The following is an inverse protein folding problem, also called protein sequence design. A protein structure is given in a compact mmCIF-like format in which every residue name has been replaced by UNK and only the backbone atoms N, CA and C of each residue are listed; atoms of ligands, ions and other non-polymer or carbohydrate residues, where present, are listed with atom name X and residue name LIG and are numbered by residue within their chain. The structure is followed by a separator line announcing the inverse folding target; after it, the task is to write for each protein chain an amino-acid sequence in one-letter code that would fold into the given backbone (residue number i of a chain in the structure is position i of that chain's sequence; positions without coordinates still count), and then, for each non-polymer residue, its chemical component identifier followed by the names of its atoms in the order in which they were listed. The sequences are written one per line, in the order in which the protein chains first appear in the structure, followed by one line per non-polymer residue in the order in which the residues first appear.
data_IF_028697363442
#
_entry.id   IF_028697363442
#
_cell.length_a   1.000
_cell.length_b   1.000
_cell.length_c   1.000
_cell.angle_alpha   90.00
_cell.angle_beta   90.00
_cell.angle_gamma   90.00
#
_symmetry.space_group_name_H-M   'P 1'
#
loop_
_entity.id
_entity.type
_entity.pdbx_description
1 polymer ?
#
# COMPACT_ATOMS: atom_id res chain seq x y z
N UNK A 1 -55.21 25.27 69.21
CA UNK A 1 -55.00 24.87 68.15
C UNK A 1 -54.83 25.42 66.96
N UNK A 2 -54.27 26.14 66.15
CA UNK A 2 -53.48 27.20 64.86
C UNK A 2 -53.53 25.78 63.56
N UNK A 3 -54.49 26.18 62.43
CA UNK A 3 -54.11 25.30 61.67
C UNK A 3 -52.60 25.83 60.70
N UNK A 4 -51.81 25.38 60.63
CA UNK A 4 -50.43 25.15 59.95
C UNK A 4 -50.50 25.64 58.37
N UNK A 5 -51.70 25.07 57.80
CA UNK A 5 -52.34 24.95 56.84
C UNK A 5 -52.45 26.41 55.44
N UNK A 6 -52.82 27.78 56.66
CA UNK A 6 -53.03 29.18 56.14
C UNK A 6 -51.44 29.78 55.47
N UNK A 7 -50.44 30.11 56.49
CA UNK A 7 -49.13 30.40 56.20
C UNK A 7 -48.45 29.89 54.84
N UNK A 8 -48.61 28.81 54.68
CA UNK A 8 -47.88 28.28 53.10
C UNK A 8 -48.63 28.74 52.10
N UNK A 9 -49.92 28.74 51.74
CA UNK A 9 -51.58 29.12 50.69
C UNK A 9 -50.71 30.34 50.51
N UNK A 10 -50.42 31.28 51.70
CA UNK A 10 -50.26 33.04 51.25
C UNK A 10 -48.74 33.48 50.68
N UNK A 11 -47.86 32.53 50.94
CA UNK A 11 -46.42 32.48 50.53
C UNK A 11 -46.17 31.83 48.68
N UNK A 12 -47.26 31.21 48.62
CA UNK A 12 -47.02 30.34 47.29
C UNK A 12 -48.08 31.80 46.13
N UNK A 13 -48.84 32.10 46.75
CA UNK A 13 -50.01 33.26 46.12
C UNK A 13 -48.90 34.29 45.96
N UNK A 14 -48.06 34.97 46.84
CA UNK A 14 -47.08 35.74 47.07
C UNK A 14 -46.38 35.74 45.98
N UNK A 15 -45.39 34.29 45.65
CA UNK A 15 -43.92 34.16 44.59
C UNK A 15 -44.66 33.81 43.87
N UNK A 16 -45.82 33.66 43.13
CA UNK A 16 -47.08 33.56 41.74
C UNK A 16 -47.14 34.88 41.74
N UNK A 17 -47.54 36.15 42.21
CA UNK A 17 -47.76 36.68 41.89
C UNK A 17 -46.51 37.79 41.29
N UNK A 18 -45.52 37.56 41.90
CA UNK A 18 -44.39 38.47 41.69
C UNK A 18 -43.37 37.78 40.39
N UNK A 19 -43.84 36.32 40.27
CA UNK A 19 -43.24 36.32 38.75
C UNK A 19 -44.29 36.44 37.46
N UNK A 20 -45.54 36.88 37.45
CA UNK A 20 -46.38 37.31 37.10
C UNK A 20 -46.16 38.64 36.86
N UNK A 21 -46.30 39.50 37.36
CA UNK A 21 -45.42 40.71 37.25
C UNK A 21 -44.17 41.17 36.91
N UNK A 22 -42.97 40.55 37.51
CA UNK A 22 -41.72 40.20 36.18
C UNK A 22 -41.91 40.00 34.64
N UNK A 23 -42.85 38.66 34.50
CA UNK A 23 -43.03 38.83 33.03
C UNK A 23 -43.92 40.03 32.47
N UNK A 24 -45.07 40.37 33.25
CA UNK A 24 -45.50 41.56 32.84
C UNK A 24 -44.58 42.27 32.03
N UNK A 25 -43.75 43.06 33.43
CA UNK A 25 -43.09 43.95 33.42
C UNK A 25 -41.96 44.10 32.15
N UNK A 26 -41.41 42.51 31.77
CA UNK A 26 -40.68 42.31 30.94
C UNK A 26 -41.21 42.45 29.54
N UNK A 27 -42.63 42.15 29.23
CA UNK A 27 -43.53 42.44 28.28
C UNK A 27 -43.83 43.66 27.98
N UNK A 28 -44.24 44.35 29.01
CA UNK A 28 -44.51 45.54 28.88
C UNK A 28 -43.48 46.92 28.37
N UNK A 29 -42.17 46.60 28.83
CA UNK A 29 -41.79 47.14 28.42
C UNK A 29 -40.74 46.93 27.62
N UNK A 30 -40.86 45.98 26.37
CA UNK A 30 -40.82 45.03 25.32
C UNK A 30 -40.75 46.22 24.29
N UNK A 31 -41.37 47.37 24.53
CA UNK A 31 -41.84 48.06 23.06
C UNK A 31 -41.04 49.22 22.72
N UNK A 32 -39.57 49.54 23.47
CA UNK A 32 -38.58 50.53 23.28
C UNK A 32 -37.68 49.88 23.58
N UNK A 33 -36.70 49.88 23.10
CA UNK A 33 -35.25 49.84 23.34
C UNK A 33 -34.40 49.26 22.26
N UNK A 34 -33.80 49.98 21.71
CA UNK A 34 -32.82 49.43 20.97
C UNK A 34 -31.33 49.77 21.64
N UNK A 35 -31.42 49.19 23.20
CA UNK A 35 -30.29 49.37 23.87
C UNK A 35 -29.75 47.77 24.49
N UNK A 36 -30.45 47.28 24.24
CA UNK A 36 -30.43 45.60 24.41
C UNK A 36 -28.87 45.11 24.54
N UNK A 37 -28.41 45.69 23.24
CA UNK A 37 -26.73 45.41 22.83
C UNK A 37 -25.66 45.71 23.88
N UNK A 38 -25.30 46.22 24.67
CA UNK A 38 -24.54 46.07 25.34
C UNK A 38 -23.74 45.15 26.00
N UNK A 39 -25.17 44.58 27.45
CA UNK A 39 -24.71 43.71 28.00
C UNK A 39 -24.20 42.09 27.25
N UNK A 40 -25.17 41.73 26.20
CA UNK A 40 -25.13 40.54 25.39
C UNK A 40 -23.84 40.53 24.40
N UNK A 41 -23.20 41.88 24.10
CA UNK A 41 -22.04 41.86 23.54
C UNK A 41 -20.94 41.97 24.35
N UNK A 42 -20.95 42.22 25.44
CA UNK A 42 -19.67 42.08 26.72
C UNK A 42 -19.51 40.73 26.91
N UNK A 43 -20.82 40.00 26.87
CA UNK A 43 -21.14 38.29 27.25
C UNK A 43 -20.22 37.63 26.08
N UNK A 44 -20.29 37.97 24.73
CA UNK A 44 -19.69 37.73 23.93
C UNK A 44 -18.45 37.60 23.82
N UNK A 45 -18.00 38.83 24.22
CA UNK A 45 -16.50 39.17 23.77
C UNK A 45 -15.25 38.69 24.97
N UNK A 46 -16.58 38.17 26.41
CA UNK A 46 -15.58 37.10 27.29
C UNK A 46 -14.97 36.16 27.38
N UNK A 47 -16.67 35.58 26.68
CA UNK A 47 -16.96 34.11 26.16
C UNK A 47 -15.81 33.55 24.73
N UNK A 48 -16.00 34.81 23.89
CA UNK A 48 -15.50 33.79 22.55
C UNK A 48 -13.66 33.35 22.59
N UNK A 49 -12.88 34.16 23.32
CA UNK A 49 -11.58 33.80 23.84
C UNK A 49 -11.81 32.83 24.52
N UNK A 50 -12.09 32.35 25.65
CA UNK A 50 -12.23 31.30 26.06
C UNK A 50 -12.72 29.79 25.35
N UNK A 51 -13.99 30.15 24.51
CA UNK A 51 -14.42 28.88 23.31
C UNK A 51 -12.79 28.69 22.76
N UNK A 52 -12.14 29.87 21.80
CA UNK A 52 -11.28 29.78 21.39
C UNK A 52 -10.21 28.74 21.94
N UNK A 53 -9.55 29.17 23.37
CA UNK A 53 -8.70 28.68 24.18
C UNK A 53 -8.76 27.30 24.43
N UNK A 54 -10.31 26.67 24.72
CA UNK A 54 -10.53 25.61 24.49
C UNK A 54 -10.59 24.85 23.25
N UNK A 55 -11.33 25.33 21.98
CA UNK A 55 -10.68 24.53 21.06
C UNK A 55 -9.28 24.26 20.37
N UNK A 56 -8.41 25.16 20.64
CA UNK A 56 -6.85 25.13 20.72
C UNK A 56 -6.55 24.20 21.51
N UNK A 57 -6.99 23.60 22.77
CA UNK A 57 -6.62 22.95 23.72
C UNK A 57 -6.85 21.33 23.21
N UNK A 58 -8.34 21.49 22.90
CA UNK A 58 -8.81 19.88 22.22
C UNK A 58 -8.17 19.37 21.30
N UNK A 59 -7.78 20.35 20.30
CA UNK A 59 -7.29 20.27 18.99
C UNK A 59 -5.91 19.74 19.11
N UNK A 60 -5.01 20.18 20.26
CA UNK A 60 -3.42 19.73 20.77
C UNK A 60 -3.29 18.76 21.32
N UNK A 61 -4.65 18.52 22.28
CA UNK A 61 -4.94 16.79 23.19
C UNK A 61 -4.97 15.71 21.59
N UNK A 62 -6.10 15.84 20.84
CA UNK A 62 -6.62 15.14 19.73
C UNK A 62 -5.04 14.78 18.87
N UNK A 63 -4.18 15.83 18.44
CA UNK A 63 -2.79 15.50 17.76
C UNK A 63 -1.74 14.66 18.89
N UNK A 64 -1.71 14.99 20.10
CA UNK A 64 -0.66 14.38 20.68
C UNK A 64 -1.25 12.74 20.47
N UNK A 65 -2.62 12.20 20.83
CA UNK A 65 -3.02 11.53 21.08
C UNK A 65 -2.62 10.29 19.95
N UNK A 66 -3.18 10.86 18.70
CA UNK A 66 -2.95 10.53 17.09
C UNK A 66 -1.65 10.00 17.18
N UNK A 67 -0.47 11.17 17.56
CA UNK A 67 0.74 10.59 17.63
C UNK A 67 1.28 9.50 18.37
N UNK A 68 0.70 9.22 19.18
CA UNK A 68 1.24 8.45 20.05
C UNK A 68 0.55 6.77 19.86
N UNK A 69 -0.40 6.75 19.32
CA UNK A 69 -1.02 5.55 18.63
C UNK A 69 -0.12 5.73 17.16
N UNK A 70 0.68 6.34 16.22
CA UNK A 70 1.26 6.47 14.95
C UNK A 70 2.76 6.11 15.57
N UNK A 71 2.94 6.31 16.71
CA UNK A 71 4.30 5.56 17.17
C UNK A 71 4.26 4.23 17.53
N UNK A 72 3.35 4.06 18.17
CA UNK A 72 3.37 1.98 18.75
C UNK A 72 3.05 1.27 17.27
N UNK A 73 2.21 1.94 16.45
CA UNK A 73 2.20 1.38 15.19
C UNK A 73 3.68 1.20 14.16
N UNK A 74 3.90 2.27 13.96
CA UNK A 74 5.48 2.34 13.30
C UNK A 74 6.58 1.53 14.11
N UNK A 75 6.61 1.09 15.67
CA UNK A 75 7.09 0.45 16.82
C UNK A 75 7.15 -1.10 16.28
N UNK A 76 5.92 -1.52 16.07
CA UNK A 76 5.43 -2.80 15.81
C UNK A 76 5.72 -2.84 14.13
N UNK A 77 5.23 -2.22 13.50
CA UNK A 77 5.89 -2.81 12.15
C UNK A 77 7.12 -2.93 12.02
N UNK A 78 8.12 -2.04 12.50
CA UNK A 78 9.60 -1.87 12.68
C UNK A 78 9.77 -3.58 13.16
N UNK A 79 9.32 -3.69 14.38
CA UNK A 79 9.72 -5.18 14.95
C UNK A 79 9.49 -6.22 13.89
N UNK A 80 8.60 -6.25 13.20
CA UNK A 80 7.57 -7.18 12.40
C UNK A 80 8.97 -7.26 11.17
N UNK A 81 9.25 -6.29 10.62
CA UNK A 81 10.28 -6.09 9.50
C UNK A 81 11.39 -6.98 9.94
N UNK A 82 11.95 -6.21 10.93
CA UNK A 82 12.98 -6.95 11.58
C UNK A 82 12.97 -8.43 12.00
N UNK A 83 12.03 -8.88 12.01
CA UNK A 83 11.91 -10.16 12.36
C UNK A 83 11.69 -10.98 10.82
N UNK A 84 11.36 -10.23 9.63
CA UNK A 84 11.03 -10.99 8.69
C UNK A 84 12.48 -10.98 7.85
N UNK A 85 13.28 -10.09 7.89
CA UNK A 85 14.53 -9.54 7.92
C UNK A 85 15.35 -11.05 8.28
N UNK A 86 15.08 -10.63 10.21
CA UNK A 86 16.15 -11.65 10.28
C UNK A 86 16.32 -13.16 9.58
N UNK A 87 14.26 -13.33 9.62
CA UNK A 87 14.32 -14.91 8.55
C UNK A 87 14.58 -15.09 7.73
N UNK A 88 14.59 -14.14 6.73
CA UNK A 88 15.23 -14.15 5.14
C UNK A 88 16.82 -14.33 5.16
N UNK A 89 17.29 -13.57 6.31
CA UNK A 89 18.95 -13.95 6.33
C UNK A 89 19.12 -15.36 6.86
N UNK A 90 18.62 -15.76 7.74
CA UNK A 90 18.80 -17.26 7.58
C UNK A 90 18.39 -18.13 6.99
N UNK A 91 17.64 -18.30 5.92
CA UNK A 91 16.84 -18.56 4.97
C UNK A 91 18.14 -18.60 3.65
N UNK A 92 18.60 -17.52 3.44
CA UNK A 92 19.74 -17.49 2.83
C UNK A 92 21.15 -17.98 3.07
N UNK A 93 21.40 -18.03 4.60
CA UNK A 93 22.02 -19.06 4.72
C UNK A 93 21.89 -20.47 4.51
N UNK A 94 21.20 -20.60 4.94
CA UNK A 94 20.76 -22.45 4.94
C UNK A 94 20.53 -22.43 2.85
N UNK A 95 20.43 -22.03 2.54
CA UNK A 95 20.44 -21.85 0.77
C UNK A 95 21.82 -22.17 0.57
N UNK A 96 22.33 -21.00 0.87
CA UNK A 96 24.28 -21.04 0.42
C UNK A 96 24.82 -22.10 1.15
N UNK A 97 24.20 -23.00 2.46
CA UNK A 97 24.76 -23.98 2.63
C UNK A 97 24.38 -25.32 1.72
N UNK A 98 23.60 -25.24 1.51
CA UNK A 98 22.96 -26.29 0.39
C UNK A 98 23.42 -26.58 -0.61
N UNK A 99 23.38 -25.40 -1.31
CA UNK A 99 24.22 -24.89 -2.68
C UNK A 99 25.60 -25.37 -2.42
N UNK A 100 26.08 -25.02 -1.33
CA UNK A 100 27.82 -25.68 -1.37
C UNK A 100 28.05 -27.39 -1.31
N UNK A 101 27.14 -28.12 -0.52
CA UNK A 101 27.22 -29.20 -0.36
C UNK A 101 26.56 -29.71 -1.27
N UNK A 102 25.25 -29.40 -1.78
CA UNK A 102 25.22 -29.79 -3.56
C UNK A 102 26.45 -29.61 -4.50
N UNK A 103 27.20 -28.90 -4.79
CA UNK A 103 28.29 -28.69 -5.57
C UNK A 103 29.23 -29.56 -5.02
N UNK A 104 29.51 -29.78 -3.45
CA UNK A 104 30.55 -30.53 -3.43
C UNK A 104 30.22 -32.14 -3.61
N UNK A 105 29.09 -32.51 -3.19
CA UNK A 105 28.14 -33.97 -3.56
C UNK A 105 28.45 -34.07 -5.62
N UNK A 106 27.98 -33.07 -6.03
CA UNK A 106 28.09 -33.21 -7.57
C UNK A 106 29.74 -33.51 -8.08
N UNK A 107 30.73 -32.81 -7.12
CA UNK A 107 31.98 -33.05 -7.48
C UNK A 107 32.38 -34.38 -7.22
N UNK A 108 31.96 -35.09 -5.96
CA UNK A 108 32.04 -36.48 -5.78
C UNK A 108 31.62 -37.60 -6.39
N UNK A 109 30.50 -36.75 -7.46
CA UNK A 109 29.88 -37.96 -7.96
C UNK A 109 30.07 -37.65 -9.68
N UNK A 110 31.31 -36.82 -9.54
CA UNK A 110 31.80 -36.54 -11.05
C UNK A 110 30.59 -36.21 -12.13
N UNK A 111 29.93 -35.22 -11.79
CA UNK A 111 28.12 -34.83 -11.98
C UNK A 111 28.76 -33.68 -12.79
N UNK A 112 28.96 -33.89 -14.14
CA UNK A 112 29.13 -32.12 -14.98
C UNK A 112 28.77 -30.88 -14.05
N UNK A 113 29.29 -30.26 -14.06
CA UNK A 113 28.76 -28.86 -13.63
C UNK A 113 27.41 -28.97 -14.22
N UNK A 114 26.84 -27.91 -13.72
CA UNK A 114 25.29 -26.99 -14.43
C UNK A 114 26.40 -25.72 -15.08
N UNK A 115 25.45 -26.69 -16.40
CA UNK A 115 26.43 -25.06 -17.48
C UNK A 115 26.33 -23.84 -16.84
N UNK A 116 27.43 -23.13 -16.61
CA UNK A 116 27.24 -21.84 -16.80
C UNK A 116 27.02 -20.95 -17.83
N UNK A 117 26.54 -20.15 -17.80
CA UNK A 117 25.22 -19.84 -19.27
C UNK A 117 26.31 -18.31 -19.35
N UNK A 118 26.70 -18.26 -20.46
CA UNK A 118 27.39 -16.77 -20.79
C UNK A 118 26.19 -16.09 -21.13
N UNK A 119 25.03 -14.62 -20.74
CA UNK A 119 24.32 -14.02 -21.47
C UNK A 119 25.22 -12.96 -21.81
N UNK A 120 24.69 -12.94 -23.21
CA UNK A 120 24.91 -11.96 -24.11
C UNK A 120 23.05 -10.59 -23.69
N UNK A 121 23.67 -9.74 -23.96
CA UNK A 121 22.75 -8.50 -23.67
C UNK A 121 21.95 -8.19 -25.16
N UNK A 122 20.63 -7.74 -25.57
CA UNK A 122 20.43 -7.81 -26.40
C UNK A 122 18.99 -7.17 -26.29
N UNK A 123 19.45 -5.76 -27.56
CA UNK A 123 17.70 -4.89 -27.66
C UNK A 123 16.85 -5.19 -28.66
N UNK A 124 15.42 -5.16 -28.29
CA UNK A 124 14.45 -5.68 -29.25
C UNK A 124 14.53 -4.11 -30.32
N UNK A 125 14.97 -3.99 -31.50
CA UNK A 125 14.81 -3.14 -32.35
C UNK A 125 13.75 -3.47 -33.74
N UNK A 126 13.00 -4.49 -33.88
CA UNK A 126 12.03 -4.49 -34.61
C UNK A 126 10.81 -5.95 -34.15
N UNK A 127 9.40 -5.82 -34.37
CA UNK A 127 8.96 -6.87 -34.25
C UNK A 127 7.84 -6.78 -35.36
N UNK A 128 7.83 -8.12 -35.90
CA UNK A 128 6.32 -8.26 -36.61
C UNK A 128 5.21 -8.21 -36.85
N UNK A 129 4.52 -7.36 -37.36
CA UNK A 129 2.99 -7.22 -36.69
C UNK A 129 2.26 -8.62 -37.61
N UNK A 130 2.78 -9.44 -38.17
CA UNK A 130 2.17 -10.24 -38.71
C UNK A 130 1.55 -11.58 -37.85
N UNK A 131 0.32 -12.12 -38.09
CA UNK A 131 -0.49 -13.02 -36.69
C UNK A 131 -0.23 -14.00 -37.14
N UNK A 132 1.19 -14.94 -38.32
CA UNK A 132 1.20 -16.45 -39.05
C UNK A 132 2.45 -16.03 -38.28
N UNK A 133 3.16 -15.24 -37.97
CA UNK A 133 4.55 -15.45 -37.60
C UNK A 133 5.04 -14.47 -36.18
N UNK A 134 5.08 -15.31 -34.66
CA UNK A 134 5.52 -14.29 -34.10
C UNK A 134 7.38 -14.11 -33.55
N UNK A 135 7.66 -13.31 -34.52
CA UNK A 135 8.93 -12.49 -34.36
C UNK A 135 9.23 -11.28 -34.37
N UNK A 136 10.26 -11.54 -33.36
CA UNK A 136 11.08 -10.11 -32.58
C UNK A 136 12.45 -10.28 -33.40
N UNK A 137 13.16 -8.83 -34.13
CA UNK A 137 14.56 -8.50 -34.06
C UNK A 137 15.07 -7.86 -33.19
N UNK A 138 16.23 -8.73 -32.99
CA UNK A 138 17.53 -8.14 -31.66
C UNK A 138 18.52 -7.76 -32.32
N UNK A 139 18.91 -6.19 -31.47
CA UNK A 139 20.12 -5.77 -32.46
C UNK A 139 21.65 -6.29 -31.75
N UNK A 140 21.72 -7.65 -32.10
CA UNK A 140 23.09 -8.40 -31.81
C UNK A 140 23.25 -10.07 -32.93
N UNK A 141 24.08 -10.06 -33.95
CA UNK A 141 24.19 -10.57 -34.49
C UNK A 141 25.38 -11.69 -34.81
N UNK A 142 26.07 -12.19 -35.79
CA UNK A 142 26.93 -13.73 -35.76
C UNK A 142 28.00 -12.62 -35.20
N UNK A 143 28.63 -11.74 -35.77
CA UNK A 143 29.57 -10.74 -34.98
C UNK A 143 29.56 -10.64 -33.66
N UNK A 144 28.44 -10.90 -32.87
CA UNK A 144 28.53 -10.77 -31.37
C UNK A 144 28.72 -12.19 -30.70
N UNK A 145 28.39 -13.34 -31.79
CA UNK A 145 28.52 -14.77 -30.98
C UNK A 145 27.39 -15.44 -30.77
N UNK A 146 25.97 -14.54 -31.49
CA UNK A 146 25.19 -15.36 -31.74
C UNK A 146 24.87 -16.33 -32.75
N UNK A 147 24.29 -17.49 -32.12
CA UNK A 147 24.29 -18.64 -33.43
C UNK A 147 22.52 -19.09 -33.30
N UNK A 148 22.11 -19.57 -34.63
CA UNK A 148 20.88 -20.36 -34.76
C UNK A 148 20.28 -21.35 -33.51
N UNK A 149 19.43 -21.06 -32.93
CA UNK A 149 19.11 -22.14 -31.77
C UNK A 149 19.60 -21.80 -30.95
N UNK A 150 20.31 -20.77 -30.07
CA UNK A 150 20.48 -20.14 -29.08
C UNK A 150 19.03 -19.45 -28.52
N UNK A 151 18.79 -20.12 -27.02
CA UNK A 151 17.78 -19.61 -26.37
C UNK A 151 17.69 -17.83 -25.89
N UNK A 152 16.43 -17.30 -26.07
CA UNK A 152 16.69 -15.86 -25.70
C UNK A 152 15.47 -16.08 -24.49
N UNK A 153 16.06 -15.32 -23.52
CA UNK A 153 15.57 -15.30 -21.89
C UNK A 153 15.31 -13.90 -21.46
N UNK A 154 14.31 -13.67 -20.98
CA UNK A 154 14.26 -12.17 -19.72
C UNK A 154 14.46 -12.43 -18.50
N UNK A 155 14.20 -11.86 -17.68
CA UNK A 155 14.09 -11.66 -15.74
C UNK A 155 12.77 -12.87 -15.71
N UNK A 156 11.61 -12.90 -16.71
CA UNK A 156 10.46 -13.64 -16.20
C UNK A 156 10.68 -15.22 -17.11
N UNK A 157 11.66 -15.54 -18.07
CA UNK A 157 11.50 -16.75 -18.05
C UNK A 157 11.84 -16.67 -19.77
N UNK A 158 11.83 -17.88 -20.30
CA UNK A 158 12.10 -18.28 -21.70
C UNK A 158 11.25 -17.35 -22.58
N UNK A 159 11.59 -16.72 -23.46
CA UNK A 159 10.78 -16.29 -24.54
C UNK A 159 10.67 -16.63 -25.56
N UNK A 160 11.73 -17.22 -26.12
CA UNK A 160 11.80 -18.32 -27.73
C UNK A 160 12.70 -18.46 -27.89
N UNK A 161 13.64 -18.94 -29.22
CA UNK A 161 14.99 -19.24 -29.81
C UNK A 161 15.43 -18.03 -31.26
N UNK A 162 16.50 -17.94 -30.64
CA UNK A 162 16.98 -17.41 -32.36
C UNK A 162 16.73 -18.02 -33.65
N UNK A 163 15.85 -17.90 -34.74
CA UNK A 163 15.80 -18.55 -35.97
C UNK A 163 16.46 -18.24 -36.98
N UNK A 164 17.24 -17.26 -37.31
CA UNK A 164 17.99 -16.89 -38.17
C UNK A 164 18.65 -15.72 -37.79
N UNK A 165 20.22 -15.68 -38.56
CA UNK A 165 20.83 -15.15 -37.31
C UNK A 165 21.82 -14.32 -38.89
N UNK A 166 21.62 -12.75 -38.43
CA UNK A 166 22.57 -11.61 -39.94
C UNK A 166 24.26 -11.18 -38.77
N UNK A 167 24.33 -10.47 -39.67
CA UNK A 167 25.89 -9.86 -38.80
C UNK A 167 25.86 -8.73 -37.86
N UNK A 168 24.64 -8.16 -37.97
CA UNK A 168 24.21 -7.47 -36.82
C UNK A 168 23.29 -7.40 -35.87
N UNK A 169 22.23 -8.46 -36.61
CA UNK A 169 20.59 -9.16 -36.15
C UNK A 169 20.36 -10.15 -36.59
N UNK A 170 19.44 -10.41 -35.46
CA UNK A 170 19.16 -11.75 -34.99
C UNK A 170 17.65 -11.53 -35.18
N UNK A 171 16.85 -12.75 -35.89
CA UNK A 171 15.21 -12.91 -35.64
C UNK A 171 15.30 -13.75 -34.77
N UNK A 172 14.24 -13.80 -33.85
CA UNK A 172 13.82 -15.02 -32.24
C UNK A 172 12.39 -15.31 -33.06
N UNK A 173 12.24 -16.06 -32.69
CA UNK A 173 11.03 -16.90 -33.17
C UNK A 173 10.25 -17.13 -31.27
N UNK A 174 9.56 -16.53 -31.16
CA UNK A 174 8.45 -16.82 -29.90
C UNK A 174 7.65 -17.97 -29.38
N UNK A 175 8.02 -18.41 -27.73
CA UNK A 175 7.41 -19.70 -27.42
C UNK A 175 5.38 -19.20 -28.27
N UNK A 176 4.89 -18.57 -27.98
CA UNK A 176 3.40 -18.01 -28.51
C UNK A 176 3.59 -18.60 -30.06
N UNK A 177 4.38 -18.81 -30.78
CA UNK A 177 4.02 -19.32 -32.28
C UNK A 177 3.46 -20.67 -32.24
N UNK A 178 2.30 -21.35 -32.38
CA UNK A 178 1.62 -22.40 -32.45
C UNK A 178 2.42 -24.01 -33.27
N UNK A 179 3.74 -23.53 -34.23
CA UNK A 179 4.14 -24.22 -34.81
C UNK A 179 5.59 -24.51 -33.63
N UNK A 180 5.65 -23.93 -32.82
CA UNK A 180 6.38 -24.33 -31.87
C UNK A 180 6.61 -24.83 -30.80
N UNK A 181 7.24 -25.89 -30.61
CA UNK A 181 7.40 -26.67 -29.24
C UNK A 181 8.42 -26.42 -28.46
N UNK A 182 8.60 -26.04 -27.15
CA UNK A 182 9.75 -26.42 -26.13
C UNK A 182 9.90 -27.37 -25.12
N UNK A 183 10.70 -28.22 -24.74
CA UNK A 183 10.66 -29.20 -23.82
C UNK A 183 11.02 -28.71 -22.68
N UNK A 184 9.86 -29.10 -21.53
CA UNK A 184 9.34 -28.65 -20.12
C UNK A 184 9.51 -29.46 -19.26
N UNK A 185 9.42 -29.21 -18.26
CA UNK A 185 9.26 -30.66 -17.14
C UNK A 185 8.81 -30.07 -16.02
N UNK A 186 7.40 -30.63 -15.52
CA UNK A 186 6.51 -30.35 -14.39
C UNK A 186 7.50 -29.86 -13.05
N UNK A 187 7.99 -29.14 -12.72
CA UNK A 187 8.47 -28.63 -11.13
C UNK A 187 7.92 -30.21 -10.38
N UNK A 188 7.05 -30.28 -9.73
CA UNK A 188 6.61 -31.12 -8.90
C UNK A 188 6.49 -32.37 -9.35
N UNK A 189 6.08 -33.01 -10.35
CA UNK A 189 5.92 -34.34 -10.88
C UNK A 189 7.36 -34.72 -11.70
N UNK A 190 7.78 -34.17 -11.93
CA UNK A 190 9.19 -34.53 -12.91
C UNK A 190 8.46 -34.69 -14.33
N UNK A 191 7.05 -34.82 -14.68
CA UNK A 191 7.05 -34.84 -15.83
C UNK A 191 7.56 -34.54 -17.06
N UNK A 192 8.58 -35.43 -18.26
CA UNK A 192 8.74 -34.42 -19.01
C UNK A 192 7.00 -33.97 -19.92
N UNK A 193 7.18 -32.98 -20.57
CA UNK A 193 5.92 -32.36 -21.43
C UNK A 193 6.68 -31.41 -22.49
N UNK A 194 5.80 -30.76 -23.49
CA UNK A 194 6.20 -29.87 -24.60
C UNK A 194 5.14 -28.88 -24.56
N UNK A 195 5.56 -27.40 -24.05
CA UNK A 195 4.79 -26.56 -23.73
C UNK A 195 4.64 -25.44 -25.55
N UNK A 196 3.39 -25.56 -26.24
CA UNK A 196 3.02 -24.90 -27.28
C UNK A 196 2.54 -24.03 -27.11
N UNK A 197 2.79 -22.83 -28.17
CA UNK A 197 1.74 -21.70 -28.54
C UNK A 197 0.79 -21.95 -28.45
N UNK A 198 -0.32 -20.97 -28.13
CA UNK A 198 -1.69 -20.60 -28.63
C UNK A 198 -2.34 -20.02 -29.76
#
# INVERSE_FOLDING_TARGET
MANPRRSVKWKIITATTVVIFLLTVTLLTGRERNRLTFFETAVHTIIAPVQNLAGSAARRTAEIVETIQKYRLLEEENRLLKEELAYLESVQVQLKELQKENYRLRELLEFKAQTQYTLLPAEVIARSPERWFEMLTINKGSSHGVEKGMPVVTHLGLVGNIYSVSPYSSRVLLLTDPQRGVSSMVQRSRDPGVVVGV
#
